data_IF_324556479562
#
_entry.id   IF_324556479562
#
_cell.length_a   1.000
_cell.length_b   1.000
_cell.length_c   1.000
_cell.angle_alpha   90.00
_cell.angle_beta   90.00
_cell.angle_gamma   90.00
#
_symmetry.space_group_name_H-M   'P 1'
#
loop_
_entity.id
_entity.type
_entity.pdbx_description
1 polymer ?
#
# COMPACT_ATOMS: atom_id res chain seq x y z
N UNK A 1 27.49 3.45 2.21
CA UNK A 1 26.71 3.32 2.23
C UNK A 1 25.73 2.85 3.10
N UNK A 2 25.32 3.06 4.42
CA UNK A 2 24.39 2.89 5.11
C UNK A 2 23.29 2.51 5.08
N UNK A 3 22.19 1.82 5.91
CA UNK A 3 20.44 1.86 6.27
C UNK A 3 19.86 1.72 7.51
N UNK A 4 19.57 2.41 8.46
CA UNK A 4 18.98 2.65 9.84
C UNK A 4 16.86 2.12 9.57
N UNK A 5 17.33 1.51 10.39
CA UNK A 5 15.69 0.79 10.33
C UNK A 5 15.22 1.05 12.06
N UNK A 6 14.37 2.09 12.10
CA UNK A 6 13.09 2.43 13.41
C UNK A 6 12.54 2.02 13.58
N UNK A 7 12.42 1.79 14.76
CA UNK A 7 10.81 0.88 15.89
C UNK A 7 9.90 1.83 14.86
N UNK A 8 9.12 0.84 14.75
CA UNK A 8 7.61 1.37 14.56
C UNK A 8 6.31 0.81 15.06
N UNK A 9 6.81 0.26 16.24
CA UNK A 9 5.62 -0.05 17.23
C UNK A 9 4.98 0.91 17.36
N UNK A 10 3.61 1.24 17.60
CA UNK A 10 2.52 2.29 17.93
C UNK A 10 2.01 1.17 19.19
N UNK A 11 2.79 2.27 20.29
CA UNK A 11 2.21 1.86 21.74
C UNK A 11 0.91 2.75 21.38
N UNK A 12 -0.42 1.95 21.97
CA UNK A 12 -1.94 2.38 21.67
C UNK A 12 -1.75 2.74 23.51
N UNK A 13 -1.41 3.83 23.79
CA UNK A 13 -1.70 4.25 25.43
C UNK A 13 -2.76 3.79 25.80
N UNK A 14 -3.03 3.04 26.85
CA UNK A 14 -4.59 2.01 27.24
C UNK A 14 -5.64 3.79 28.18
N UNK A 15 -5.19 4.27 27.33
CA UNK A 15 -5.97 5.81 27.85
C UNK A 15 -7.15 5.66 27.23
N UNK A 16 -7.99 5.65 28.14
CA UNK A 16 -9.64 5.64 27.89
C UNK A 16 -10.01 7.02 27.00
N UNK A 17 -9.33 8.19 27.56
CA UNK A 17 -10.21 9.41 27.30
C UNK A 17 -9.70 10.04 26.01
N UNK A 18 -8.85 9.60 25.08
CA UNK A 18 -8.59 9.62 24.16
C UNK A 18 -9.27 9.22 22.62
N UNK A 19 -9.54 9.29 21.56
CA UNK A 19 -10.20 8.46 20.64
C UNK A 19 -9.34 7.61 19.87
N UNK A 20 -9.24 5.86 19.36
CA UNK A 20 -8.44 5.12 18.53
C UNK A 20 -7.68 6.23 17.52
N UNK A 21 -8.64 6.69 16.98
CA UNK A 21 -7.71 7.60 16.03
C UNK A 21 -7.28 8.85 16.01
N UNK A 22 -7.15 9.04 17.67
CA UNK A 22 -6.09 10.20 17.85
C UNK A 22 -4.85 9.59 18.33
N UNK A 23 -5.30 8.25 18.91
CA UNK A 23 -3.85 7.32 19.27
C UNK A 23 -3.27 7.23 17.89
N UNK A 24 -3.67 6.71 16.93
CA UNK A 24 -3.13 6.11 15.42
C UNK A 24 -2.56 7.23 15.06
N UNK A 25 -3.36 8.70 15.20
CA UNK A 25 -2.71 9.83 14.39
C UNK A 25 -0.96 10.01 15.40
N UNK A 26 -0.87 10.24 16.66
CA UNK A 26 0.05 10.42 17.66
C UNK A 26 1.19 9.30 17.00
N UNK A 27 0.71 8.19 17.29
CA UNK A 27 1.40 7.02 17.13
C UNK A 27 2.30 7.31 15.56
N UNK A 28 1.62 7.76 14.72
CA UNK A 28 2.31 7.46 13.23
C UNK A 28 3.10 9.04 13.32
N UNK A 29 3.29 9.56 13.66
CA UNK A 29 4.07 10.79 14.25
C UNK A 29 4.67 10.63 15.18
N UNK A 30 5.36 9.67 16.02
CA UNK A 30 6.07 9.20 16.86
C UNK A 30 6.61 8.05 16.11
N UNK A 31 6.52 7.32 15.34
CA UNK A 31 7.58 6.24 13.72
C UNK A 31 8.85 7.39 13.55
N UNK A 32 8.04 8.40 13.10
CA UNK A 32 9.88 9.09 12.87
C UNK A 32 10.40 9.90 13.59
N UNK A 33 10.04 9.40 15.08
CA UNK A 33 11.08 9.75 15.83
C UNK A 33 11.47 8.62 16.79
N UNK A 34 10.99 7.52 16.02
CA UNK A 34 11.75 6.19 16.44
C UNK A 34 12.75 5.41 16.87
N UNK A 35 13.10 4.82 17.80
CA UNK A 35 14.36 4.67 18.45
C UNK A 35 14.67 4.12 16.92
N UNK A 36 16.20 4.07 16.72
CA UNK A 36 17.46 3.50 15.71
C UNK A 36 17.17 1.92 16.28
N UNK A 37 16.70 0.56 15.57
CA UNK A 37 16.77 -0.69 16.38
C UNK A 37 17.48 -1.22 15.20
N UNK A 38 18.52 -1.31 14.13
CA UNK A 38 18.97 -1.31 13.20
C UNK A 38 19.81 -0.66 12.34
N UNK A 39 21.00 -1.26 12.35
CA UNK A 39 22.08 -0.54 11.18
C UNK A 39 23.25 -1.83 10.43
N UNK A 40 22.66 -1.37 9.15
CA UNK A 40 23.43 -2.13 8.18
C UNK A 40 24.52 -1.40 7.33
N UNK A 41 25.34 -1.28 7.56
CA UNK A 41 26.58 -0.61 6.99
C UNK A 41 27.52 -1.43 6.00
N UNK A 42 28.09 -0.68 4.66
CA UNK A 42 28.87 -1.23 4.00
C UNK A 42 30.29 -1.79 5.05
N UNK A 43 31.06 -2.87 5.56
CA UNK A 43 31.89 -3.70 5.86
C UNK A 43 32.98 -2.23 5.47
N UNK A 44 33.75 -2.07 4.56
CA UNK A 44 34.72 -1.12 3.97
C UNK A 44 34.60 0.29 4.44
N UNK A 45 33.50 0.58 5.41
CA UNK A 45 33.51 1.99 5.84
C UNK A 45 34.53 2.30 6.27
N UNK A 46 35.24 3.59 6.15
CA UNK A 46 36.07 3.95 7.25
C UNK A 46 35.35 3.75 8.88
N UNK A 47 36.15 3.16 9.55
CA UNK A 47 35.66 3.29 11.32
C UNK A 47 35.65 4.58 11.77
N UNK A 48 36.61 5.13 11.58
CA UNK A 48 36.61 6.62 11.91
C UNK A 48 34.74 7.16 12.14
N UNK A 49 34.32 7.47 10.42
CA UNK A 49 33.24 7.30 10.08
C UNK A 49 31.76 6.69 10.73
N UNK A 50 31.92 5.61 10.72
CA UNK A 50 31.51 4.35 11.69
C UNK A 50 31.09 4.78 13.00
N UNK A 51 32.20 4.87 13.83
CA UNK A 51 32.38 4.99 15.05
C UNK A 51 31.19 6.62 15.46
N UNK A 52 31.61 7.64 14.50
CA UNK A 52 30.95 9.17 14.29
C UNK A 52 29.29 8.38 14.19
N UNK A 53 28.86 7.84 13.14
CA UNK A 53 27.11 7.52 12.97
C UNK A 53 26.87 6.97 14.12
N UNK A 54 27.56 5.92 14.55
CA UNK A 54 27.02 4.69 15.77
C UNK A 54 26.61 5.66 16.84
N UNK A 55 27.75 6.66 17.61
CA UNK A 55 27.58 7.91 18.55
C UNK A 55 26.19 9.36 17.99
N UNK A 56 26.23 9.57 16.69
CA UNK A 56 25.32 10.28 16.17
C UNK A 56 23.85 10.07 16.00
N UNK A 57 24.18 8.55 15.71
CA UNK A 57 22.61 7.96 15.80
C UNK A 57 22.05 7.17 16.98
N UNK A 58 22.85 7.20 17.79
CA UNK A 58 22.35 7.05 19.71
C UNK A 58 22.22 5.02 19.63
N UNK A 59 23.43 4.75 18.45
CA UNK A 59 22.83 2.98 18.66
C UNK A 59 24.15 2.75 20.09
N UNK A 60 22.93 1.78 20.96
CA UNK A 60 23.74 1.27 22.04
C UNK A 60 24.85 -0.17 21.73
N UNK A 61 25.31 -0.54 22.42
CA UNK A 61 25.76 -1.76 22.11
C UNK A 61 25.01 -3.03 22.80
N UNK A 62 23.26 -3.45 22.35
CA UNK A 62 22.80 -4.20 22.08
C UNK A 62 22.14 -4.10 20.75
N UNK A 63 22.27 -2.61 19.88
CA UNK A 63 21.60 -3.02 18.67
C UNK A 63 21.94 -3.27 17.52
N UNK A 64 21.45 -3.79 16.94
CA UNK A 64 21.60 -4.40 15.63
C UNK A 64 22.97 -3.56 14.70
N UNK A 65 24.07 -3.97 14.91
CA UNK A 65 25.03 -3.29 13.89
C UNK A 65 25.27 -4.57 12.85
N UNK A 66 25.27 -4.59 11.96
CA UNK A 66 25.03 -5.51 10.86
C UNK A 66 26.44 -4.98 9.51
N UNK A 67 27.40 -5.17 9.60
CA UNK A 67 28.28 -5.01 8.57
C UNK A 67 27.60 -5.72 7.26
N UNK A 68 27.83 -5.14 6.08
CA UNK A 68 27.18 -6.04 5.06
C UNK A 68 27.88 -5.61 3.82
N UNK A 69 27.37 -5.78 2.60
CA UNK A 69 28.03 -5.47 1.46
C UNK A 69 27.74 -4.20 0.84
N UNK A 70 28.11 -3.92 -0.44
CA UNK A 70 27.84 -2.50 -1.08
C UNK A 70 26.21 -1.92 -0.90
N UNK A 71 25.50 -3.13 -1.60
CA UNK A 71 23.86 -2.71 -1.80
C UNK A 71 23.36 -3.04 -0.81
N UNK A 72 22.08 -2.11 0.04
CA UNK A 72 21.62 -2.70 1.23
C UNK A 72 20.00 -2.75 0.33
N UNK A 73 19.78 -1.57 0.04
CA UNK A 73 18.15 -1.85 -0.83
C UNK A 73 17.82 -2.90 -2.09
N UNK A 74 17.65 -3.77 -1.63
CA UNK A 74 16.76 -4.94 -2.91
C UNK A 74 15.50 -4.26 -3.54
N UNK A 75 14.78 -3.11 -2.88
CA UNK A 75 13.35 -3.47 -3.14
C UNK A 75 13.62 -2.63 -4.68
N UNK A 76 15.23 -1.35 -5.19
CA UNK A 76 15.42 -0.97 -6.15
C UNK A 76 15.00 -2.09 -7.59
N UNK A 77 15.35 -3.47 -7.22
CA UNK A 77 15.25 -4.74 -8.10
C UNK A 77 13.95 -4.64 -8.77
N UNK A 78 12.68 -3.83 -8.06
CA UNK A 78 11.33 -4.22 -8.52
C UNK A 78 11.34 -3.41 -9.80
N UNK A 79 11.71 -2.54 -9.99
CA UNK A 79 12.23 -1.42 -10.97
C UNK A 79 13.15 -1.96 -11.99
N UNK A 80 13.69 -3.36 -12.06
CA UNK A 80 14.70 -3.61 -12.88
C UNK A 80 14.17 -3.82 -14.31
N UNK A 81 15.34 -3.11 -15.37
CA UNK A 81 14.35 -3.22 -16.69
C UNK A 81 13.97 -4.16 -17.40
N UNK A 82 12.34 -4.26 -17.93
CA UNK A 82 12.33 -5.55 -18.58
C UNK A 82 13.16 -6.03 -19.41
N UNK A 83 13.99 -5.11 -20.34
CA UNK A 83 14.76 -5.80 -21.51
C UNK A 83 15.76 -6.46 -21.23
N UNK A 84 16.11 -6.88 -19.95
CA UNK A 84 17.28 -7.47 -19.44
C UNK A 84 16.60 -9.22 -19.34
N UNK A 85 15.47 -9.30 -19.54
CA UNK A 85 14.62 -10.50 -19.30
C UNK A 85 14.28 -10.78 -20.99
N UNK A 86 15.14 -11.49 -21.48
CA UNK A 86 14.55 -12.09 -22.76
C UNK A 86 13.06 -13.03 -22.89
N UNK A 87 13.21 -13.79 -21.70
CA UNK A 87 11.86 -14.35 -21.56
C UNK A 87 10.01 -13.63 -21.33
N UNK A 88 9.49 -13.70 -22.84
CA UNK A 88 8.20 -13.26 -22.44
C UNK A 88 8.01 -13.72 -21.03
N UNK A 89 8.05 -13.14 -20.46
CA UNK A 89 6.77 -13.65 -19.65
C UNK A 89 5.69 -13.67 -19.72
N UNK A 90 5.28 -14.79 -19.50
CA UNK A 90 3.89 -15.25 -20.15
C UNK A 90 3.07 -15.36 -18.66
N UNK A 91 2.86 -13.78 -18.54
CA UNK A 91 1.60 -13.74 -17.44
C UNK A 91 0.30 -14.37 -17.53
N UNK A 92 -0.36 -15.30 -17.10
CA UNK A 92 -1.51 -15.70 -17.43
C UNK A 92 -2.58 -14.41 -17.47
N UNK A 93 -3.44 -14.34 -18.45
CA UNK A 93 -4.14 -13.03 -18.33
C UNK A 93 -5.52 -13.55 -17.26
N UNK A 94 -5.77 -12.11 -16.46
CA UNK A 94 -6.98 -12.51 -15.70
C UNK A 94 -8.03 -13.31 -16.67
N UNK A 95 -8.73 -14.00 -15.74
CA UNK A 95 -10.26 -13.96 -16.56
C UNK A 95 -11.37 -13.72 -15.85
N UNK A 96 -12.69 -13.26 -16.19
CA UNK A 96 -13.70 -13.11 -15.98
C UNK A 96 -14.75 -13.77 -15.45
N UNK A 97 -15.10 -13.32 -14.43
CA UNK A 97 -15.75 -14.23 -13.39
C UNK A 97 -16.99 -14.59 -13.89
N UNK A 98 -17.30 -15.83 -13.92
CA UNK A 98 -18.61 -16.49 -15.11
C UNK A 98 -19.49 -16.03 -14.77
N UNK A 99 -20.30 -15.75 -13.28
CA UNK A 99 -21.39 -14.56 -13.27
C UNK A 99 -21.52 -13.63 -13.59
N UNK A 100 -20.50 -12.67 -13.47
CA UNK A 100 -20.39 -11.18 -14.62
C UNK A 100 -19.61 -11.20 -15.60
N UNK A 101 -20.62 -11.92 -16.42
CA UNK A 101 -20.19 -11.74 -18.17
C UNK A 101 -20.98 -11.28 -19.17
N UNK A 102 -22.60 -11.19 -18.82
CA UNK A 102 -23.99 -11.27 -19.41
C UNK A 102 -24.69 -10.12 -18.82
N UNK A 103 -24.85 -9.88 -17.47
CA UNK A 103 -25.51 -9.09 -17.27
C UNK A 103 -24.51 -7.52 -16.25
N UNK A 104 -25.80 -6.48 -15.84
CA UNK A 104 -24.91 -5.54 -15.32
C UNK A 104 -24.31 -6.27 -13.78
N UNK A 105 -23.25 -5.57 -13.52
CA UNK A 105 -22.66 -6.04 -12.01
C UNK A 105 -23.69 -6.17 -10.45
N UNK A 106 -23.90 -5.10 -10.94
CA UNK A 106 -25.58 -4.39 -9.73
C UNK A 106 -26.31 -5.36 -9.36
N UNK A 107 -26.48 -5.84 -11.08
CA UNK A 107 -27.87 -6.96 -11.07
C UNK A 107 -27.59 -7.70 -10.17
N UNK A 108 -26.32 -8.81 -10.79
CA UNK A 108 -25.65 -9.87 -9.81
C UNK A 108 -25.45 -9.76 -8.87
N UNK A 109 -24.76 -8.76 -7.83
CA UNK A 109 -24.74 -8.53 -6.65
C UNK A 109 -26.06 -8.33 -5.59
N UNK A 110 -26.93 -8.03 -6.15
CA UNK A 110 -28.47 -7.63 -5.35
C UNK A 110 -29.07 -9.30 -5.49
N UNK A 111 -28.49 -10.09 -6.47
CA UNK A 111 -29.10 -11.16 -6.20
C UNK A 111 -28.43 -12.10 -5.11
N UNK A 112 -26.82 -12.06 -5.29
CA UNK A 112 -26.25 -13.08 -4.45
C UNK A 112 -25.03 -12.74 -4.56
N UNK A 113 -24.33 -13.26 -3.27
CA UNK A 113 -22.54 -12.76 -2.93
C UNK A 113 -21.94 -13.08 -4.04
N UNK A 114 -20.89 -12.07 -4.53
CA UNK A 114 -19.77 -12.57 -5.36
C UNK A 114 -18.75 -12.32 -5.19
N UNK A 115 -17.46 -13.20 -4.68
CA UNK A 115 -16.27 -13.99 -4.49
C UNK A 115 -15.36 -13.28 -5.72
N UNK A 116 -14.67 -12.14 -5.78
CA UNK A 116 -13.49 -12.41 -6.66
C UNK A 116 -12.29 -12.47 -6.00
N UNK A 117 -11.23 -13.76 -6.33
CA UNK A 117 -10.36 -14.01 -6.24
C UNK A 117 -8.53 -13.68 -7.17
N UNK A 118 -8.21 -12.58 -6.91
CA UNK A 118 -7.33 -11.59 -7.48
C UNK A 118 -6.00 -11.89 -7.32
N UNK A 119 -4.78 -12.44 -8.37
CA UNK A 119 -4.93 -11.53 -9.38
C UNK A 119 -5.60 -12.43 -10.63
N UNK A 120 -6.20 -13.68 -10.32
CA UNK A 120 -6.64 -14.42 -11.04
C UNK A 120 -8.29 -14.40 -12.13
N UNK A 121 -8.99 -13.09 -11.04
CA UNK A 121 -9.89 -12.41 -11.60
C UNK A 121 -9.71 -11.45 -12.45
N UNK A 122 -10.37 -11.24 -13.08
CA UNK A 122 -9.81 -9.50 -13.67
C UNK A 122 -10.56 -8.33 -12.82
N UNK A 123 -10.13 -7.59 -12.53
CA UNK A 123 -10.61 -6.65 -12.23
C UNK A 123 -11.81 -5.45 -12.32
N UNK A 124 -12.08 -6.07 -13.80
CA UNK A 124 -12.99 -4.95 -14.52
C UNK A 124 -14.30 -5.12 -14.10
N UNK A 125 -14.73 -6.25 -13.28
CA UNK A 125 -16.04 -6.14 -12.96
C UNK A 125 -16.18 -4.66 -11.47
N UNK A 126 -15.32 -4.69 -10.84
CA UNK A 126 -14.76 -3.68 -9.55
C UNK A 126 -15.15 -1.83 -10.51
N UNK A 127 -14.31 -1.79 -11.16
CA UNK A 127 -14.40 -0.81 -11.84
C UNK A 127 -16.02 -0.36 -12.49
N UNK A 128 -16.45 -1.47 -12.92
CA UNK A 128 -17.57 -1.52 -13.88
C UNK A 128 -18.78 -1.04 -12.61
N UNK A 129 -18.76 -2.40 -11.80
CA UNK A 129 -19.85 -1.60 -10.26
C UNK A 129 -19.82 -0.50 -10.09
N UNK A 130 -18.06 0.50 -9.78
CA UNK A 130 -17.96 2.06 -9.75
C UNK A 130 -18.90 2.81 -11.16
N UNK A 131 -18.91 2.41 -11.79
CA UNK A 131 -19.42 3.16 -13.13
C UNK A 131 -21.00 3.00 -13.05
N UNK A 132 -21.41 1.82 -12.48
CA UNK A 132 -23.15 1.74 -13.13
C UNK A 132 -23.20 2.40 -11.43
N UNK A 133 -22.74 2.83 -10.35
CA UNK A 133 -23.27 2.99 -9.03
C UNK A 133 -23.05 4.43 -9.37
N UNK A 134 -22.28 5.28 -10.44
CA UNK A 134 -22.35 6.40 -10.32
C UNK A 134 -23.69 6.95 -11.21
N UNK A 135 -24.34 6.18 -12.36
CA UNK A 135 -24.87 6.55 -13.07
C UNK A 135 -26.84 5.89 -12.52
N UNK A 136 -26.36 4.96 -11.38
CA UNK A 136 -27.39 4.53 -11.13
C UNK A 136 -28.52 5.72 -10.44
N UNK A 137 -29.57 5.89 -10.30
CA UNK A 137 -30.45 6.83 -9.50
C UNK A 137 -30.70 6.33 -8.03
N UNK A 138 -30.61 4.93 -8.37
CA UNK A 138 -31.36 4.33 -6.48
C UNK A 138 -29.78 4.52 -5.54
N UNK A 139 -28.43 4.69 -6.00
CA UNK A 139 -26.97 4.85 -5.44
C UNK A 139 -26.94 6.42 -5.29
N UNK A 140 -27.30 6.72 -3.88
CA UNK A 140 -26.88 7.88 -3.76
C UNK A 140 -25.30 8.29 -2.79
N UNK A 141 -24.87 7.23 -2.27
CA UNK A 141 -23.50 7.26 -1.53
C UNK A 141 -21.92 5.95 -1.86
N UNK A 142 -21.46 6.04 -2.11
CA UNK A 142 -20.26 5.26 -2.67
C UNK A 142 -19.30 5.74 -1.32
N UNK A 143 -18.74 4.44 -1.29
CA UNK A 143 -17.96 4.50 -0.01
C UNK A 143 -16.89 3.96 -0.11
N UNK A 144 -15.97 3.69 -0.12
CA UNK A 144 -14.59 3.13 -0.60
C UNK A 144 -13.13 3.24 0.29
N UNK A 145 -12.60 2.24 0.38
CA UNK A 145 -10.87 2.16 1.39
C UNK A 145 -9.87 1.78 0.26
N UNK A 146 -9.02 2.87 0.34
CA UNK A 146 -8.25 2.81 -0.82
C UNK A 146 -7.01 2.25 -0.15
N UNK A 147 -5.81 1.60 -0.11
CA UNK A 147 -4.57 1.68 0.63
C UNK A 147 -3.63 1.80 -0.85
N UNK A 148 -3.67 1.53 -2.00
CA UNK A 148 -2.85 2.29 -2.87
C UNK A 148 -3.41 2.10 -4.19
N UNK A 149 -3.66 3.21 -5.27
CA UNK A 149 -4.06 3.43 -6.61
C UNK A 149 -2.91 3.70 -7.41
N UNK A 150 -3.43 3.00 -8.38
CA UNK A 150 -2.13 3.11 -9.99
C UNK A 150 -2.22 4.35 -9.96
N UNK A 151 -1.40 4.85 -11.06
CA UNK A 151 -1.12 6.47 -11.84
C UNK A 151 -2.39 6.05 -12.91
N UNK A 152 -2.95 7.14 -13.16
CA UNK A 152 -4.28 6.60 -14.06
C UNK A 152 -4.97 6.00 -13.77
N UNK A 153 -5.59 5.88 -12.13
CA UNK A 153 -6.35 4.83 -12.07
C UNK A 153 -8.17 4.52 -12.49
N UNK A 154 -8.45 3.52 -12.92
CA UNK A 154 -9.75 3.69 -13.30
C UNK A 154 -11.04 3.78 -12.52
N UNK A 155 -10.23 3.55 -11.30
CA UNK A 155 -11.69 3.56 -10.26
C UNK A 155 -11.31 5.35 -9.90
N UNK A 156 -10.36 6.14 -9.41
CA UNK A 156 -10.61 7.35 -9.93
C UNK A 156 -11.16 8.38 -10.44
N UNK A 157 -11.59 7.76 -12.15
CA UNK A 157 -12.11 8.36 -13.01
C UNK A 157 -13.73 8.10 -12.95
N UNK A 158 -13.82 6.82 -12.19
CA UNK A 158 -15.69 6.34 -11.80
C UNK A 158 -15.82 6.72 -10.95
N UNK A 159 -14.84 7.16 -9.62
CA UNK A 159 -15.62 8.59 -8.52
C UNK A 159 -15.62 9.63 -8.73
N UNK A 160 -14.79 9.92 -9.82
CA UNK A 160 -14.89 11.27 -10.26
C UNK A 160 -16.22 11.62 -10.70
N UNK A 161 -16.72 10.87 -11.45
CA UNK A 161 -18.00 11.01 -12.83
C UNK A 161 -19.10 10.89 -11.46
N UNK A 162 -19.07 9.90 -10.15
CA UNK A 162 -19.79 10.14 -9.74
C UNK A 162 -20.00 10.73 -9.04
N UNK A 163 -19.05 11.53 -8.17
CA UNK A 163 -18.93 13.04 -7.99
C UNK A 163 -19.78 14.20 -8.73
N UNK A 164 -19.25 14.14 -9.97
CA UNK A 164 -20.20 14.64 -11.06
C UNK A 164 -21.41 14.60 -11.33
N UNK A 165 -21.88 13.57 -10.82
CA UNK A 165 -23.47 12.74 -11.39
C UNK A 165 -24.28 13.48 -9.76
N UNK A 166 -23.71 13.85 -9.24
CA UNK A 166 -24.28 14.23 -7.55
C UNK A 166 -23.94 13.21 -6.38
N UNK A 167 -23.54 12.11 -6.76
CA UNK A 167 -23.13 10.99 -5.97
C UNK A 167 -22.23 11.48 -4.74
N UNK A 168 -22.47 11.18 -3.32
CA UNK A 168 -21.66 11.39 -2.25
C UNK A 168 -20.55 10.09 -2.27
N UNK A 169 -19.15 10.69 -2.32
CA UNK A 169 -18.15 9.91 -2.46
C UNK A 169 -17.37 9.64 -1.33
N UNK A 170 -17.13 8.86 -0.29
CA UNK A 170 -16.15 8.84 1.01
C UNK A 170 -15.06 7.88 0.75
N UNK A 171 -13.48 8.26 0.57
CA UNK A 171 -12.33 7.40 0.31
C UNK A 171 -12.00 7.95 1.16
N UNK A 172 -11.59 6.52 1.86
CA UNK A 172 -10.78 6.60 3.02
C UNK A 172 -9.09 5.71 2.94
#
# INVERSE_FOLDING_TARGET
IFKVTRDAEIDLDNDISTSLAQKIEKGLKNRRKGKPVRFVYDKEIDPGLLEYLIRRLNFGKRDNLIPGARIHNFRDFMDFPDQVFSEQNHQRKPFLHPMLTERRVTDEIMEKDVMLHFPYHSFTPVIDLLREAAIDPEVTQIKLTCYRLAPQSKIINALINAVRNGKQVITV
#
